data_IF_415422578939
#
_entry.id   IF_415422578939
#
_cell.length_a   1.000
_cell.length_b   1.000
_cell.length_c   1.000
_cell.angle_alpha   90.00
_cell.angle_beta   90.00
_cell.angle_gamma   90.00
#
_symmetry.space_group_name_H-M   'P 1'
#
loop_
_entity.id
_entity.type
_entity.pdbx_description
1 polymer ?
#
# COMPACT_ATOMS: atom_id res chain seq x y z
N UNK A 1 -0.27 -5.25 -10.54
CA UNK A 1 0.21 -3.49 -10.91
C UNK A 1 1.16 -3.42 -11.73
N UNK A 2 1.30 -4.44 -12.75
CA UNK A 2 2.66 -4.19 -13.80
C UNK A 2 2.19 -3.90 -15.10
N UNK A 3 3.28 -3.17 -15.85
CA UNK A 3 2.53 -3.09 -17.51
C UNK A 3 2.76 -4.37 -18.35
N UNK A 4 2.84 -5.39 -17.59
CA UNK A 4 3.94 -6.33 -18.86
C UNK A 4 2.41 -7.52 -18.17
N UNK A 5 1.24 -7.38 -17.00
CA UNK A 5 -0.01 -8.05 -17.05
C UNK A 5 0.57 -9.70 -16.24
N UNK A 6 1.93 -9.28 -15.95
CA UNK A 6 1.84 -10.66 -15.06
C UNK A 6 2.89 -10.02 -13.90
N UNK A 7 3.35 -10.88 -12.73
CA UNK A 7 4.44 -10.87 -11.39
C UNK A 7 5.80 -10.79 -12.48
N UNK A 8 6.61 -10.05 -12.59
CA UNK A 8 8.14 -9.93 -12.41
C UNK A 8 8.65 -11.24 -12.28
N UNK A 9 9.58 -11.62 -13.03
CA UNK A 9 10.20 -12.98 -13.04
C UNK A 9 11.76 -12.80 -12.94
N UNK A 10 12.74 -13.59 -12.50
CA UNK A 10 14.11 -13.76 -12.11
C UNK A 10 14.90 -12.77 -13.79
N UNK A 11 14.37 -13.10 -14.51
CA UNK A 11 14.88 -12.28 -15.93
C UNK A 11 14.22 -11.29 -16.43
N UNK A 12 13.87 -10.25 -15.52
CA UNK A 12 12.80 -9.11 -15.93
C UNK A 12 13.71 -7.97 -14.93
N UNK A 13 13.70 -6.48 -15.76
CA UNK A 13 13.91 -5.35 -15.11
C UNK A 13 12.72 -5.07 -14.31
N UNK A 14 12.57 -4.27 -13.17
CA UNK A 14 11.62 -3.53 -12.66
C UNK A 14 12.21 -2.54 -12.98
N UNK A 15 10.98 -1.50 -13.20
CA UNK A 15 11.15 0.15 -12.99
C UNK A 15 10.37 0.58 -12.76
N UNK A 16 11.28 1.23 -11.16
CA UNK A 16 9.27 2.49 -10.61
C UNK A 16 9.73 4.20 -11.24
N UNK A 17 9.24 4.19 -11.49
CA UNK A 17 8.79 5.56 -12.26
C UNK A 17 8.42 6.76 -11.68
N UNK A 18 9.19 8.30 -11.75
CA UNK A 18 8.93 9.25 -10.88
C UNK A 18 7.81 9.67 -10.88
N UNK A 19 7.10 9.34 -10.68
CA UNK A 19 5.77 10.07 -11.21
C UNK A 19 5.01 10.46 -9.87
N UNK A 20 4.77 9.67 -9.14
CA UNK A 20 4.44 10.09 -7.60
C UNK A 20 5.66 9.41 -6.39
N UNK A 21 5.37 9.42 -5.33
CA UNK A 21 6.42 8.82 -4.55
C UNK A 21 5.39 7.44 -4.22
N UNK A 22 6.35 6.39 -4.99
CA UNK A 22 6.04 4.97 -5.31
C UNK A 22 6.37 4.05 -4.00
N UNK A 23 5.41 3.48 -3.31
CA UNK A 23 5.75 2.30 -2.32
C UNK A 23 5.30 1.23 -3.36
N UNK A 24 6.48 0.24 -3.43
CA UNK A 24 6.15 -1.04 -3.49
C UNK A 24 6.94 -2.22 -2.14
N UNK A 25 5.64 -2.99 -2.03
CA UNK A 25 5.80 -4.08 -1.16
C UNK A 25 5.96 -5.11 -2.13
N UNK A 26 7.18 -6.00 -1.54
CA UNK A 26 7.42 -7.29 -2.27
C UNK A 26 6.11 -8.36 -1.73
N UNK A 27 6.56 -9.71 -2.17
CA UNK A 27 5.80 -10.76 -1.57
C UNK A 27 6.59 -11.44 -0.66
N UNK A 28 6.37 -12.05 -0.16
CA UNK A 28 6.58 -13.17 1.33
C UNK A 28 7.69 -14.51 0.08
N UNK A 29 8.52 -14.31 0.44
CA UNK A 29 9.56 -15.56 0.19
C UNK A 29 10.56 -14.45 -0.99
N UNK A 30 10.80 -15.27 -2.18
CA UNK A 30 12.13 -14.64 -2.76
C UNK A 30 11.50 -13.81 -3.94
N UNK A 31 11.83 -12.88 -3.99
CA UNK A 31 11.50 -12.14 -4.92
C UNK A 31 12.65 -11.98 -5.95
N UNK A 32 12.73 -12.53 -7.47
CA UNK A 32 13.94 -12.77 -7.97
C UNK A 32 13.64 -11.74 -8.80
N UNK A 33 15.00 -10.78 -9.44
CA UNK A 33 14.61 -9.59 -10.90
C UNK A 33 16.04 -9.21 -11.33
N UNK A 34 16.16 -9.29 -12.66
CA UNK A 34 17.48 -9.27 -13.18
C UNK A 34 18.01 -7.76 -12.72
N UNK A 35 17.42 -6.69 -12.54
CA UNK A 35 17.57 -5.31 -12.13
C UNK A 35 16.06 -4.71 -11.26
N UNK A 36 16.65 -3.88 -10.63
CA UNK A 36 15.38 -3.10 -9.92
C UNK A 36 16.12 -1.78 -9.85
N UNK A 37 15.77 -0.73 -10.85
CA UNK A 37 15.74 1.02 -10.77
C UNK A 37 14.76 1.74 -10.22
N UNK A 38 15.20 2.38 -8.91
CA UNK A 38 14.40 3.15 -8.29
C UNK A 38 14.85 4.65 -8.57
N UNK A 39 13.28 5.01 -8.35
CA UNK A 39 13.26 6.73 -9.23
C UNK A 39 13.88 7.53 -7.65
N UNK A 40 14.26 8.54 -7.92
CA UNK A 40 14.76 9.28 -6.59
C UNK A 40 13.67 9.68 -5.24
N UNK A 41 12.62 9.12 -5.17
CA UNK A 41 11.05 9.38 -4.27
C UNK A 41 10.43 7.71 -4.33
N UNK A 42 11.31 6.64 -4.26
CA UNK A 42 10.66 5.17 -4.26
C UNK A 42 11.01 4.44 -3.01
N UNK A 43 9.98 4.07 -2.15
CA UNK A 43 10.67 2.85 -1.37
C UNK A 43 10.05 1.40 -1.66
N UNK A 44 10.63 0.22 -1.50
CA UNK A 44 10.41 -1.18 -1.32
C UNK A 44 10.53 -1.45 -0.21
N UNK A 45 9.20 -2.20 0.26
CA UNK A 45 9.25 -2.67 1.52
C UNK A 45 9.22 -3.98 1.13
N UNK A 46 10.20 -4.52 2.06
CA UNK A 46 10.72 -5.86 2.39
C UNK A 46 9.73 -6.56 3.37
N UNK A 47 8.78 -7.69 3.14
CA UNK A 47 8.12 -8.52 4.12
C UNK A 47 9.31 -9.61 4.88
N UNK A 48 8.50 -9.67 6.19
CA UNK A 48 9.32 -9.90 7.35
C UNK A 48 10.63 -11.12 6.96
N UNK A 49 9.77 -12.05 6.25
CA UNK A 49 10.60 -13.60 5.07
C UNK A 49 10.79 -13.34 4.21
N UNK A 50 10.74 -12.42 3.46
CA UNK A 50 11.08 -11.80 2.35
C UNK A 50 12.48 -11.39 1.90
N UNK A 51 13.10 -12.00 0.73
CA UNK A 51 14.33 -11.73 0.09
C UNK A 51 14.38 -11.45 -1.66
N UNK A 52 15.18 -10.20 -1.31
CA UNK A 52 15.61 -9.52 -2.99
C UNK A 52 16.45 -10.18 -3.66
N UNK A 53 16.48 -10.71 -4.63
CA UNK A 53 17.46 -11.17 -5.20
C UNK A 53 17.80 -10.46 -6.63
N UNK A 54 18.92 -10.01 -6.98
CA UNK A 54 19.35 -9.18 -7.57
C UNK A 54 20.33 -10.02 -8.98
N UNK A 55 19.90 -10.69 -9.86
CA UNK A 55 20.63 -11.93 -10.60
C UNK A 55 21.48 -11.31 -11.88
N UNK A 56 21.41 -10.18 -12.23
CA UNK A 56 21.91 -9.96 -13.32
C UNK A 56 22.12 -10.64 -14.55
N UNK A 57 21.18 -11.62 -14.50
CA UNK A 57 20.70 -12.53 -15.63
C UNK A 57 19.91 -11.91 -16.99
N UNK A 58 19.59 -11.75 -17.94
CA UNK A 58 18.74 -11.95 -19.05
C UNK A 58 17.66 -12.28 -19.72
N UNK A 59 18.33 -13.83 -19.27
CA UNK A 59 17.54 -14.80 -19.72
C UNK A 59 17.57 -16.13 -18.63
N UNK A 60 15.75 -17.14 -18.57
CA UNK A 60 16.51 -18.11 -18.05
C UNK A 60 15.72 -18.95 -18.16
N UNK A 61 15.73 -20.08 -18.34
CA UNK A 61 14.48 -21.10 -18.68
C UNK A 61 12.83 -21.10 -18.14
N UNK A 62 12.60 -19.86 -17.68
CA UNK A 62 11.17 -19.44 -17.12
C UNK A 62 10.62 -18.49 -17.70
N UNK A 63 11.33 -17.17 -17.99
CA UNK A 63 10.98 -16.39 -18.88
C UNK A 63 11.89 -15.63 -19.74
N UNK A 64 11.56 -15.34 -20.82
CA UNK A 64 12.48 -14.24 -22.20
C UNK A 64 13.04 -12.95 -21.65
N UNK A 65 12.54 -12.71 -20.41
CA UNK A 65 13.28 -11.17 -19.69
C UNK A 65 13.06 -9.94 -20.54
N UNK A 66 12.28 -8.87 -19.98
CA UNK A 66 11.79 -7.59 -20.32
C UNK A 66 11.57 -6.76 -18.95
N UNK A 67 11.75 -5.40 -19.87
CA UNK A 67 11.01 -4.41 -18.56
C UNK A 67 10.21 -4.46 -18.04
N UNK A 68 9.65 -4.48 -16.82
CA UNK A 68 8.46 -4.51 -15.76
C UNK A 68 8.05 -2.76 -15.40
N UNK A 69 7.42 -2.11 -15.38
CA UNK A 69 7.00 -0.99 -15.14
C UNK A 69 6.05 -1.17 -13.94
N UNK A 70 5.82 -0.75 -13.01
CA UNK A 70 5.29 -0.47 -11.53
C UNK A 70 4.21 0.34 -11.93
N UNK A 71 2.77 -0.02 -12.37
CA UNK A 71 1.84 0.99 -12.24
C UNK A 71 1.16 1.16 -10.90
N UNK A 72 1.43 2.29 -9.52
CA UNK A 72 0.30 2.29 -8.77
C UNK A 72 -0.96 2.64 -8.80
N UNK A 73 -0.95 1.67 -7.78
CA UNK A 73 -2.57 2.31 -8.14
C UNK A 73 -2.81 3.95 -7.67
N UNK A 74 -3.72 4.66 -8.39
CA UNK A 74 -4.08 5.96 -7.79
C UNK A 74 -4.57 5.92 -6.62
N UNK A 75 -4.48 7.04 -6.00
CA UNK A 75 -4.42 7.36 -4.31
C UNK A 75 -5.76 6.98 -4.46
N UNK A 76 -6.18 6.43 -3.59
CA UNK A 76 -8.05 5.95 -3.19
C UNK A 76 -8.51 7.03 -2.12
N UNK A 77 -9.91 7.53 -2.56
CA UNK A 77 -10.12 8.45 -1.21
C UNK A 77 -11.20 7.60 0.13
N UNK A 78 -10.66 8.41 1.43
CA UNK A 78 -11.40 7.11 2.06
C UNK A 78 -12.90 7.99 2.03
N UNK A 79 -13.45 8.32 1.54
CA UNK A 79 -14.87 8.64 1.58
C UNK A 79 -15.74 8.27 0.29
N UNK A 80 -14.99 7.62 -0.15
CA UNK A 80 -15.46 7.11 -1.41
C UNK A 80 -16.14 5.69 -0.97
N UNK A 81 -17.58 5.39 -1.45
CA UNK A 81 -18.38 3.86 -0.33
C UNK A 81 -17.78 2.59 -1.17
N UNK A 82 -16.93 2.75 -2.38
CA UNK A 82 -17.16 1.70 -3.37
C UNK A 82 -15.39 1.60 -3.12
N UNK A 83 -14.82 1.75 -2.15
CA UNK A 83 -13.13 1.60 -2.12
C UNK A 83 -13.28 1.05 -0.66
N UNK A 84 -14.30 0.65 0.49
CA UNK A 84 -14.62 0.06 1.29
C UNK A 84 -14.99 -1.62 0.72
N UNK A 85 -14.99 -2.23 1.43
CA UNK A 85 -15.86 -3.69 1.73
C UNK A 85 -16.59 -3.72 3.19
N UNK A 86 -17.36 -5.25 3.22
CA UNK A 86 -17.85 -5.57 4.44
C UNK A 86 -19.44 -5.01 4.53
N UNK A 87 -19.75 -4.40 3.14
CA UNK A 87 -21.30 -4.19 2.97
C UNK A 87 -21.94 -4.72 2.39
N UNK A 88 -23.54 -5.06 1.93
CA UNK A 88 -24.27 -5.91 1.38
C UNK A 88 -24.73 -4.85 0.37
N UNK A 89 -25.26 -5.32 -1.18
CA UNK A 89 -26.15 -4.70 -1.85
C UNK A 89 -26.99 -3.49 -1.27
N UNK A 90 -27.31 -4.01 -0.34
CA UNK A 90 -28.85 -2.98 0.49
C UNK A 90 -28.29 -2.15 1.45
N UNK A 91 -26.93 -1.66 1.83
CA UNK A 91 -25.94 -0.89 2.49
C UNK A 91 -26.21 0.27 1.96
N UNK A 92 -26.69 1.43 2.51
CA UNK A 92 -26.95 2.97 1.62
C UNK A 92 -25.44 3.32 1.91
N UNK A 93 -24.56 3.91 0.95
CA UNK A 93 -23.29 4.08 0.35
C UNK A 93 -22.75 5.16 1.61
N UNK A 94 -23.55 5.89 2.21
CA UNK A 94 -23.06 6.76 3.00
C UNK A 94 -22.79 5.59 4.66
N UNK A 95 -23.18 4.67 4.72
CA UNK A 95 -23.00 3.64 5.96
C UNK A 95 -21.99 2.54 5.08
N UNK A 96 -21.16 2.82 4.06
CA UNK A 96 -20.28 1.77 3.40
C UNK A 96 -18.82 2.45 4.03
N UNK A 97 -19.44 3.71 4.40
CA UNK A 97 -17.66 4.21 4.45
C UNK A 97 -17.46 4.03 5.99
N UNK A 98 -16.16 3.82 6.87
CA UNK A 98 -16.53 3.19 7.93
C UNK A 98 -16.52 4.38 9.39
N UNK A 99 -17.31 4.03 10.15
CA UNK A 99 -17.39 4.79 11.25
C UNK A 99 -17.17 4.49 12.65
N UNK A 100 -17.66 5.13 13.45
CA UNK A 100 -16.90 4.95 14.81
C UNK A 100 -17.05 3.90 15.95
N UNK A 101 -17.83 3.50 14.98
CA UNK A 101 -17.83 1.61 15.81
C UNK A 101 -17.40 0.51 14.87
N UNK A 102 -16.65 0.94 13.68
CA UNK A 102 -16.26 0.01 13.06
C UNK A 102 -14.60 -0.75 13.04
N UNK A 103 -14.38 -1.40 12.68
CA UNK A 103 -13.20 -2.03 12.47
C UNK A 103 -12.71 -1.70 11.19
N UNK A 104 -11.68 -0.88 11.19
CA UNK A 104 -11.24 -0.73 10.01
C UNK A 104 -9.52 -1.96 9.72
N UNK A 105 -9.55 -2.51 8.85
CA UNK A 105 -8.52 -3.14 8.21
C UNK A 105 -7.82 -2.74 7.40
N UNK A 106 -6.55 -2.64 6.74
CA UNK A 106 -5.48 -2.21 5.56
C UNK A 106 -4.83 -3.88 6.04
N UNK A 107 -4.82 -4.86 5.11
CA UNK A 107 -4.47 -5.98 5.50
C UNK A 107 -2.93 -5.86 5.15
N UNK A 108 -2.28 -7.42 5.00
CA UNK A 108 -0.89 -7.23 4.70
C UNK A 108 -0.49 -7.51 3.66
N UNK A 109 0.58 -7.60 2.96
CA UNK A 109 1.28 -8.00 1.62
C UNK A 109 1.04 -6.95 0.32
N UNK A 110 -0.24 -5.68 1.30
CA UNK A 110 -0.11 -4.80 -0.09
C UNK A 110 0.50 -3.39 -0.04
N UNK A 111 0.17 -2.23 -0.70
CA UNK A 111 0.96 -0.79 -0.23
C UNK A 111 -0.67 -0.50 -0.39
N UNK A 112 -0.75 0.81 0.38
CA UNK A 112 -2.02 1.64 0.34
C UNK A 112 -1.52 3.23 -0.24
N UNK A 113 -2.53 3.96 -0.91
CA UNK A 113 -2.65 4.88 -0.95
C UNK A 113 -3.52 5.50 -1.11
N UNK A 114 -4.02 6.29 0.34
CA UNK A 114 -5.30 6.74 0.82
C UNK A 114 -5.23 8.12 0.99
N UNK A 115 -6.21 8.91 0.41
CA UNK A 115 -6.29 10.43 0.75
C UNK A 115 -7.44 10.78 1.85
N UNK A 116 -7.43 11.23 2.57
CA UNK A 116 -7.33 10.72 4.05
C UNK A 116 -8.37 12.45 4.10
N UNK A 117 -9.62 12.12 4.95
CA UNK A 117 -10.38 13.50 5.18
C UNK A 117 -9.77 14.04 6.76
N UNK A 118 -10.16 15.29 6.59
CA UNK A 118 -9.24 16.29 8.10
C UNK A 118 -9.87 15.46 8.97
N UNK A 119 -10.87 14.53 8.95
CA UNK A 119 -11.01 13.88 10.39
C UNK A 119 -11.70 12.66 10.08
N UNK A 120 -11.22 11.26 11.07
CA UNK A 120 -11.84 10.44 10.84
C UNK A 120 -12.01 9.75 12.72
N UNK A 121 -13.30 9.24 12.57
CA UNK A 121 -13.53 8.68 13.93
C UNK A 121 -13.52 6.82 13.96
N UNK A 122 -13.14 5.89 14.03
CA UNK A 122 -13.12 4.56 14.42
C UNK A 122 -13.33 4.04 15.21
N UNK A 123 -13.65 2.48 15.34
CA UNK A 123 -14.05 1.66 16.80
C UNK A 123 -12.43 1.38 16.16
N UNK A 124 -11.79 0.94 15.50
CA UNK A 124 -10.66 0.16 15.88
C UNK A 124 -9.66 0.21 14.12
N UNK A 125 -8.40 0.21 14.36
CA UNK A 125 -7.74 0.27 13.03
C UNK A 125 -6.26 -0.85 13.03
N UNK A 126 -6.14 -1.27 11.69
CA UNK A 126 -5.18 -2.39 11.69
C UNK A 126 -4.32 -1.90 10.44
N UNK A 127 -2.94 -1.54 10.48
CA UNK A 127 -2.39 -1.28 9.05
C UNK A 127 -1.56 -2.48 9.11
N UNK A 128 -1.42 -3.30 8.16
CA UNK A 128 -0.29 -3.97 7.66
C UNK A 128 -0.01 -5.78 7.95
N UNK A 129 -1.21 -6.06 8.94
CA UNK A 129 -1.45 -7.33 9.44
C UNK A 129 -1.27 -7.29 11.31
N UNK A 130 -0.52 -5.55 11.49
CA UNK A 130 -0.49 -5.76 12.58
C UNK A 130 -1.12 -6.01 13.77
N UNK A 131 -0.66 -5.18 15.14
CA UNK A 131 -1.79 -5.33 16.63
C UNK A 131 -2.74 -4.20 15.89
N UNK A 132 -4.03 -3.95 16.27
CA UNK A 132 -4.64 -3.14 16.53
C UNK A 132 -4.19 -1.93 17.08
N UNK A 133 -4.08 -0.31 16.83
CA UNK A 133 -3.75 0.68 16.85
C UNK A 133 -4.98 1.31 17.59
N UNK A 134 -3.82 2.33 18.61
CA UNK A 134 -4.59 3.36 19.18
C UNK A 134 -4.34 4.35 18.57
N UNK A 135 -5.38 5.88 19.50
CA UNK A 135 -5.12 6.29 18.68
C UNK A 135 -3.54 7.39 18.46
N UNK A 136 -3.09 6.98 20.15
CA UNK A 136 -1.56 7.31 20.16
C UNK A 136 -0.33 6.79 19.06
N UNK A 137 -0.88 5.34 19.05
CA UNK A 137 0.09 4.45 18.05
C UNK A 137 -0.25 4.94 16.11
N UNK A 138 -1.46 5.61 16.40
CA UNK A 138 -1.69 6.38 14.62
C UNK A 138 -1.15 7.48 15.27
N UNK A 139 -0.94 8.19 16.09
CA UNK A 139 -0.30 10.07 16.03
C UNK A 139 1.48 9.70 15.92
N UNK A 140 2.00 8.95 16.59
CA UNK A 140 3.30 8.11 15.94
C UNK A 140 3.61 7.59 14.82
N UNK A 141 2.96 7.15 13.78
CA UNK A 141 2.97 5.93 12.80
C UNK A 141 2.31 7.44 11.84
N UNK A 142 1.69 8.41 11.94
CA UNK A 142 2.10 9.31 11.04
C UNK A 142 2.25 10.48 10.82
N UNK A 143 3.55 10.63 11.62
CA UNK A 143 4.48 11.15 11.41
C UNK A 143 5.72 10.22 11.07
N UNK A 144 5.16 9.36 10.39
CA UNK A 144 6.68 8.66 9.75
C UNK A 144 6.54 8.61 8.18
N UNK A 145 7.62 8.44 7.60
CA UNK A 145 7.77 8.44 5.94
C UNK A 145 6.80 7.25 5.36
N UNK A 146 6.42 6.49 5.98
CA UNK A 146 6.02 5.26 5.38
C UNK A 146 4.58 5.98 5.15
N UNK A 147 3.99 6.17 6.60
CA UNK A 147 2.77 6.94 6.55
C UNK A 147 2.50 7.92 5.78
N UNK A 148 3.17 8.98 5.67
CA UNK A 148 3.00 9.86 5.11
C UNK A 148 2.61 10.10 3.30
N UNK A 149 3.73 8.58 3.40
CA UNK A 149 3.37 8.15 1.63
C UNK A 149 2.05 7.64 1.44
N UNK A 150 1.28 6.81 2.37
CA UNK A 150 0.28 5.65 2.13
C UNK A 150 -0.84 6.27 2.74
N UNK A 151 -0.64 7.52 3.90
CA UNK A 151 -2.25 7.67 4.53
C UNK A 151 -2.06 9.68 4.23
N UNK A 152 -2.03 10.36 3.63
CA UNK A 152 -2.07 11.96 3.16
C UNK A 152 -3.24 12.69 3.20
N UNK A 153 -3.41 13.96 3.41
CA UNK A 153 -4.15 14.65 2.91
C UNK A 153 -3.81 15.09 1.64
N UNK A 154 -4.94 15.87 1.20
CA UNK A 154 -4.92 16.78 -0.26
C UNK A 154 -3.65 17.82 -0.02
N UNK A 155 -3.67 18.34 1.13
CA UNK A 155 -3.14 19.42 1.55
C UNK A 155 -1.82 19.04 2.46
N UNK A 156 -1.48 17.64 2.25
CA UNK A 156 -0.58 17.02 2.68
C UNK A 156 -0.05 17.06 3.85
N UNK A 157 -0.83 17.23 4.63
CA UNK A 157 -0.96 17.47 6.16
C UNK A 157 -1.18 16.23 6.88
N UNK A 158 -0.90 15.94 8.30
CA UNK A 158 -1.35 15.10 9.00
C UNK A 158 -2.96 14.55 8.84
N UNK A 159 -2.96 13.08 8.93
CA UNK A 159 -4.42 12.82 9.18
C UNK A 159 -4.81 12.80 10.01
N UNK A 160 -5.91 12.87 11.05
CA UNK A 160 -6.50 13.15 12.58
C UNK A 160 -7.28 11.86 12.39
N UNK A 161 -6.89 10.84 13.30
CA UNK A 161 -7.80 9.83 13.26
C UNK A 161 -7.97 9.27 14.50
N UNK A 162 -9.38 9.29 15.24
CA UNK A 162 -9.93 9.05 16.53
C UNK A 162 -10.07 7.70 16.91
N UNK A 163 -9.63 7.04 17.16
CA UNK A 163 -9.55 5.45 17.81
C UNK A 163 -10.22 5.32 19.03
N UNK A 164 -12.14 4.73 19.11
CA UNK A 164 -12.38 4.94 20.30
C UNK A 164 -12.30 3.70 21.12
N UNK A 165 -11.47 2.31 20.37
CA UNK A 165 -11.46 1.19 21.73
C UNK A 165 -12.33 0.78 21.89
N UNK A 166 -12.00 -0.43 21.62
CA UNK A 166 -13.64 -1.46 22.01
C UNK A 166 -13.66 -1.62 23.94
#
# INVERSE_FOLDING_TARGET
NWDIDRVPCAADRVILQDSQSVVLELSEGTTSLQALLLASYTEVLLPKDGTLQITGIKYTDTCDGQDGVFKPTGALSWTEAHNWDGWTSATPDLERIPCASDAVIFPSGVTYRVIMPDFIRVGSLQIGGETMMDSLEWLFFCNTDEATRQFYKKDKEIANVEISGN
#
